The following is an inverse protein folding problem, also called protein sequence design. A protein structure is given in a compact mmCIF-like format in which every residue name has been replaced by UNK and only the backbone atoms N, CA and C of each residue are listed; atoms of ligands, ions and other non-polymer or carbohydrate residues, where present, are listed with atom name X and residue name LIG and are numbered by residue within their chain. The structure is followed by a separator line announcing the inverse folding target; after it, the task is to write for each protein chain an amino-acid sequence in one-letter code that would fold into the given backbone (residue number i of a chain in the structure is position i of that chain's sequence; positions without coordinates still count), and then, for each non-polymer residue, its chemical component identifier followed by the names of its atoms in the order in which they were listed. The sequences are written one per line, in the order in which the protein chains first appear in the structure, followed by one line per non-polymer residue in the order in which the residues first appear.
data_IF_359130013212
#
_entry.id   IF_359130013212
#
_cell.length_a   1.000
_cell.length_b   1.000
_cell.length_c   1.000
_cell.angle_alpha   90.00
_cell.angle_beta   90.00
_cell.angle_gamma   90.00
#
_symmetry.space_group_name_H-M   'P 1'
#
loop_
_entity.id
_entity.type
_entity.pdbx_description
1 polymer ?
#
# COMPACT_ATOMS: atom_id res chain seq x y z
N UNK A 1 24.87 -20.60 -51.53
CA UNK A 1 23.69 -20.60 -50.76
C UNK A 1 23.38 -20.99 -49.32
N UNK A 2 23.58 -20.17 -48.45
CA UNK A 2 23.56 -20.55 -46.87
C UNK A 2 21.74 -20.56 -46.57
N UNK A 3 21.16 -21.50 -46.02
CA UNK A 3 20.32 -22.11 -45.68
C UNK A 3 19.82 -20.81 -44.84
N UNK A 4 18.77 -20.64 -44.41
CA UNK A 4 17.73 -19.63 -43.57
C UNK A 4 17.27 -20.71 -42.11
N UNK A 5 17.56 -20.13 -40.90
CA UNK A 5 17.29 -20.37 -39.90
C UNK A 5 15.54 -20.44 -40.14
N UNK A 6 15.14 -21.89 -39.41
CA UNK A 6 13.23 -22.10 -38.94
C UNK A 6 13.11 -20.89 -38.03
N UNK A 7 11.89 -20.25 -38.17
CA UNK A 7 10.79 -19.25 -37.73
C UNK A 7 9.97 -20.28 -36.46
N UNK A 8 10.73 -20.09 -35.51
CA UNK A 8 9.95 -20.45 -34.44
C UNK A 8 9.88 -19.69 -33.39
N UNK A 9 8.18 -18.86 -33.38
CA UNK A 9 6.91 -18.38 -32.86
C UNK A 9 8.02 -17.60 -31.86
N UNK A 10 8.29 -16.03 -32.36
CA UNK A 10 8.28 -14.90 -31.66
C UNK A 10 6.80 -14.90 -31.14
N UNK A 11 5.95 -15.04 -30.04
CA UNK A 11 4.63 -14.41 -29.40
C UNK A 11 4.68 -12.97 -28.93
N UNK A 12 4.65 -11.83 -30.19
CA UNK A 12 5.11 -10.51 -29.43
C UNK A 12 3.59 -10.68 -28.81
N UNK A 13 3.58 -9.74 -27.43
CA UNK A 13 2.64 -9.46 -26.60
C UNK A 13 1.91 -8.21 -26.96
N UNK A 14 2.15 -7.75 -28.26
CA UNK A 14 1.26 -6.56 -28.82
C UNK A 14 0.44 -7.55 -29.67
N UNK A 15 0.43 -8.52 -30.15
CA UNK A 15 -0.66 -9.15 -31.18
C UNK A 15 -1.68 -9.06 -30.54
N UNK A 16 -1.70 -9.62 -28.86
CA UNK A 16 -3.29 -10.38 -28.39
C UNK A 16 -4.02 -9.47 -27.92
N UNK A 17 -3.91 -8.10 -27.71
CA UNK A 17 -5.05 -6.83 -27.69
C UNK A 17 -4.40 -5.26 -28.04
N UNK A 18 -4.34 -5.11 -29.43
CA UNK A 18 -4.06 -3.77 -30.10
C UNK A 18 -4.77 -2.81 -28.67
N UNK A 19 -6.20 -2.99 -28.72
CA UNK A 19 -6.97 -1.78 -28.44
C UNK A 19 -7.20 -1.58 -27.00
N UNK A 20 -5.95 -2.12 -26.22
CA UNK A 20 -5.26 -1.76 -24.89
C UNK A 20 -4.73 -0.50 -24.72
N UNK A 21 -3.62 -1.07 -25.43
CA UNK A 21 -2.48 -0.34 -25.84
C UNK A 21 -3.06 0.87 -26.44
N UNK A 22 -3.58 1.10 -26.98
CA UNK A 22 -4.10 2.43 -27.38
C UNK A 22 -4.61 3.41 -26.18
N UNK A 23 -5.38 2.78 -25.01
CA UNK A 23 -5.40 3.24 -24.04
C UNK A 23 -4.53 3.51 -22.97
N UNK A 24 -3.24 2.97 -23.23
CA UNK A 24 -2.09 3.52 -22.94
C UNK A 24 -1.16 4.18 -23.38
N UNK A 25 -1.51 4.91 -24.82
CA UNK A 25 -1.28 6.14 -25.22
C UNK A 25 -0.96 7.00 -24.55
N UNK A 26 -0.33 7.61 -23.80
CA UNK A 26 0.13 8.92 -23.32
C UNK A 26 -0.14 9.77 -24.26
N UNK A 27 -1.16 10.74 -24.58
CA UNK A 27 -1.47 11.75 -25.32
C UNK A 27 -0.37 13.16 -25.07
N UNK A 28 0.27 12.98 -26.14
CA UNK A 28 1.44 14.07 -25.29
C UNK A 28 1.18 15.55 -26.39
N UNK A 29 -0.14 15.30 -27.17
CA UNK A 29 -0.62 16.51 -28.02
C UNK A 29 -1.26 18.18 -27.51
N UNK A 30 -1.10 17.66 -26.24
CA UNK A 30 -2.05 18.73 -25.75
C UNK A 30 -0.93 20.37 -25.50
N UNK A 31 0.10 20.34 -26.01
CA UNK A 31 1.42 21.24 -25.61
C UNK A 31 1.57 21.60 -27.16
N UNK A 32 0.55 22.56 -27.98
CA UNK A 32 1.34 23.08 -29.05
C UNK A 32 -0.13 24.39 -29.80
N UNK A 33 -0.87 24.64 -28.75
CA UNK A 33 -1.52 26.06 -29.64
C UNK A 33 -1.02 27.37 -29.09
N UNK A 34 -0.03 27.78 -30.04
CA UNK A 34 0.13 29.45 -29.64
C UNK A 34 -1.30 29.93 -29.55
N UNK A 35 -1.71 31.14 -29.09
CA UNK A 35 -2.96 31.99 -29.50
C UNK A 35 -2.57 33.02 -30.32
N UNK A 36 -3.49 32.81 -31.84
CA UNK A 36 -3.62 34.23 -32.61
C UNK A 36 -3.92 35.27 -32.02
N UNK A 37 -3.69 36.81 -32.55
CA UNK A 37 -4.37 37.92 -32.14
C UNK A 37 -5.18 37.68 -33.35
N UNK A 38 -6.25 38.30 -32.33
CA UNK A 38 -7.85 38.44 -33.14
C UNK A 38 -8.04 39.82 -32.30
N UNK A 39 -8.32 41.17 -33.08
CA UNK A 39 -8.47 42.62 -32.70
C UNK A 39 -9.67 42.63 -32.03
N UNK A 40 -8.96 43.55 -30.86
CA UNK A 40 -10.40 44.20 -29.99
C UNK A 40 -11.37 44.77 -30.40
N UNK A 41 -12.80 44.50 -30.09
CA UNK A 41 -13.63 45.65 -30.39
C UNK A 41 -13.82 46.30 -28.65
N UNK A 42 -14.43 47.83 -28.91
CA UNK A 42 -14.72 49.09 -28.25
C UNK A 42 -15.59 48.69 -27.16
N UNK A 43 -15.31 48.84 -25.72
CA UNK A 43 -16.15 48.79 -25.06
C UNK A 43 -17.28 49.72 -24.88
N UNK A 44 -18.60 49.09 -24.84
CA UNK A 44 -19.72 49.79 -24.64
C UNK A 44 -20.45 49.27 -23.03
N UNK A 45 -20.07 50.73 -21.95
CA UNK A 45 -20.66 50.01 -21.02
C UNK A 45 -22.38 49.99 -20.42
N UNK A 46 -22.23 48.90 -20.14
CA UNK A 46 -23.11 48.25 -19.45
C UNK A 46 -23.48 48.40 -17.54
N UNK A 47 -24.32 49.16 -17.39
CA UNK A 47 -25.09 49.53 -16.25
C UNK A 47 -24.77 48.72 -14.93
N UNK A 48 -24.16 48.99 -13.93
CA UNK A 48 -24.03 48.08 -12.62
C UNK A 48 -25.08 47.32 -12.34
N UNK A 49 -26.22 45.97 -12.76
CA UNK A 49 -26.87 45.04 -12.07
C UNK A 49 -26.89 45.02 -10.05
N UNK A 50 -27.89 45.19 -9.44
CA UNK A 50 -27.45 44.90 -7.75
C UNK A 50 -26.58 43.76 -7.42
N UNK A 51 -25.97 43.59 -6.54
CA UNK A 51 -25.44 42.85 -5.59
C UNK A 51 -26.78 41.38 -5.15
N UNK A 52 -26.96 40.69 -6.50
CA UNK A 52 -27.85 39.51 -5.33
C UNK A 52 -26.90 38.80 -4.30
N UNK A 53 -26.79 39.01 -3.28
CA UNK A 53 -26.83 38.58 -1.83
C UNK A 53 -26.89 37.00 -2.22
N UNK A 54 -26.08 36.09 -2.35
CA UNK A 54 -25.85 34.89 -2.30
C UNK A 54 -26.53 34.22 -1.01
N UNK A 55 -27.72 33.92 -1.01
CA UNK A 55 -28.55 33.34 0.46
C UNK A 55 -27.52 32.16 0.31
N UNK A 56 -26.90 32.02 1.66
CA UNK A 56 -25.75 30.90 2.06
C UNK A 56 -26.40 29.26 1.75
N UNK A 57 -25.97 28.15 0.99
CA UNK A 57 -26.11 27.58 0.65
C UNK A 57 -26.45 26.87 2.31
N UNK A 58 -27.68 25.97 2.07
CA UNK A 58 -27.59 25.18 3.52
C UNK A 58 -26.52 24.19 4.11
N UNK A 59 -25.44 24.61 4.96
CA UNK A 59 -24.16 23.23 5.05
C UNK A 59 -24.85 22.32 5.25
N UNK A 60 -24.17 21.64 4.46
CA UNK A 60 -25.01 20.41 4.30
C UNK A 60 -23.90 19.29 4.97
N UNK A 61 -23.86 19.31 6.38
CA UNK A 61 -22.91 18.35 7.06
C UNK A 61 -22.33 17.23 6.71
N UNK A 62 -20.82 16.49 5.67
CA UNK A 62 -20.50 15.58 5.25
C UNK A 62 -20.84 14.58 6.63
N UNK A 63 -21.07 14.77 7.95
CA UNK A 63 -21.21 13.85 9.05
C UNK A 63 -22.65 13.60 8.96
N UNK A 64 -23.96 13.80 8.21
CA UNK A 64 -24.90 13.38 7.61
C UNK A 64 -25.36 12.23 7.39
N UNK A 65 -24.35 11.65 6.42
CA UNK A 65 -24.21 10.77 5.80
C UNK A 65 -24.69 9.66 6.84
N UNK A 66 -25.32 8.07 6.64
CA UNK A 66 -25.00 7.14 6.78
C UNK A 66 -23.86 6.36 7.18
N UNK A 67 -23.88 5.77 7.77
CA UNK A 67 -21.96 4.87 8.30
C UNK A 67 -21.68 4.60 6.66
N UNK A 68 -22.40 3.11 6.09
CA UNK A 68 -21.82 2.57 5.69
C UNK A 68 -21.58 3.92 4.07
N UNK A 69 -22.53 4.65 4.04
CA UNK A 69 -22.15 5.85 2.54
C UNK A 69 -21.35 6.42 3.10
N UNK A 70 -21.00 6.63 4.14
CA UNK A 70 -19.72 7.40 4.65
C UNK A 70 -18.35 6.80 4.49
N UNK A 71 -18.25 5.66 5.15
CA UNK A 71 -17.34 4.29 4.74
C UNK A 71 -16.76 4.56 2.87
N UNK A 72 -18.04 4.29 2.27
CA UNK A 72 -17.69 4.37 0.74
C UNK A 72 -17.57 5.86 0.12
N UNK A 73 -17.82 6.70 0.65
CA UNK A 73 -17.36 8.35 -0.10
C UNK A 73 -15.79 8.31 0.82
N UNK A 74 -15.81 8.11 1.87
CA UNK A 74 -14.38 8.53 2.70
C UNK A 74 -13.16 7.76 2.76
N UNK A 75 -13.95 6.37 2.91
CA UNK A 75 -13.30 4.99 3.03
C UNK A 75 -12.47 5.38 4.53
N UNK A 76 -13.06 5.75 5.80
CA UNK A 76 -13.03 6.10 7.03
C UNK A 76 -14.33 5.51 7.77
N UNK A 77 -14.60 5.75 8.96
CA UNK A 77 -16.11 5.58 9.56
C UNK A 77 -15.71 7.10 10.04
N UNK A 78 -17.16 7.19 10.22
CA UNK A 78 -16.84 8.81 11.15
C UNK A 78 -16.13 9.16 12.40
N UNK A 79 -16.12 8.15 13.07
CA UNK A 79 -15.30 8.71 14.42
C UNK A 79 -13.89 8.43 13.94
N UNK A 80 -13.37 8.13 13.26
CA UNK A 80 -12.21 8.30 12.44
C UNK A 80 -11.70 9.79 11.81
N UNK A 81 -12.89 9.86 10.75
CA UNK A 81 -12.92 10.77 10.24
C UNK A 81 -12.54 12.16 11.34
N UNK A 82 -13.55 12.26 12.35
CA UNK A 82 -13.39 13.19 13.41
C UNK A 82 -11.88 13.34 14.02
N UNK A 83 -11.65 12.21 14.49
CA UNK A 83 -10.22 11.74 15.24
C UNK A 83 -9.05 12.60 14.81
N UNK A 84 -9.48 12.11 12.97
CA UNK A 84 -8.17 12.84 11.84
C UNK A 84 -8.13 14.51 12.14
N UNK A 85 -9.25 14.84 12.19
CA UNK A 85 -9.63 16.43 11.92
C UNK A 85 -9.05 16.54 13.02
N UNK A 86 -9.46 16.36 14.42
CA UNK A 86 -8.94 16.90 15.72
C UNK A 86 -6.91 16.42 15.52
N UNK A 87 -6.52 15.94 14.84
CA UNK A 87 -5.04 15.16 15.31
C UNK A 87 -4.52 16.35 14.01
N UNK A 88 -5.21 16.95 12.80
CA UNK A 88 -4.83 17.47 12.00
C UNK A 88 -4.29 18.69 12.19
N UNK A 89 -5.74 19.29 12.95
CA UNK A 89 -6.20 20.69 13.42
C UNK A 89 -4.69 21.60 14.26
N UNK A 90 -4.06 21.04 14.76
CA UNK A 90 -2.59 21.77 15.04
C UNK A 90 -1.34 22.13 14.09
N UNK A 91 -1.94 21.28 13.21
CA UNK A 91 -0.67 21.10 11.94
C UNK A 91 -0.43 21.68 10.77
N UNK A 92 -1.94 22.30 10.85
CA UNK A 92 -2.79 23.03 9.82
C UNK A 92 -2.56 24.23 9.57
N UNK A 93 -2.52 24.88 8.23
CA UNK A 93 -1.94 25.89 8.37
C UNK A 93 -3.14 27.22 8.90
N UNK A 94 -2.54 28.49 9.77
CA UNK A 94 -3.81 29.12 10.10
C UNK A 94 -4.42 29.65 8.95
N UNK A 95 -5.80 29.72 8.88
CA UNK A 95 -6.28 30.52 7.82
C UNK A 95 -6.42 32.04 8.09
N UNK A 96 -5.76 32.81 6.76
CA UNK A 96 -5.88 34.30 6.48
C UNK A 96 -6.55 34.86 5.81
N UNK A 97 -7.85 34.08 5.19
CA UNK A 97 -8.44 35.05 5.06
C UNK A 97 -10.38 34.58 5.34
N UNK A 98 -11.43 35.65 4.89
CA UNK A 98 -12.34 36.20 5.11
C UNK A 98 -13.30 34.97 4.75
N UNK A 99 -13.62 33.96 4.18
CA UNK A 99 -14.28 33.19 3.46
C UNK A 99 -13.08 31.59 3.65
N UNK A 100 -13.34 31.02 5.00
CA UNK A 100 -12.37 30.32 5.60
C UNK A 100 -13.78 28.94 5.66
N UNK A 101 -13.24 27.94 4.80
CA UNK A 101 -13.83 26.28 4.79
C UNK A 101 -13.12 25.73 6.52
N UNK A 102 -13.46 25.03 6.68
CA UNK A 102 -13.43 24.50 8.54
C UNK A 102 -11.97 23.44 8.05
N UNK A 103 -11.56 22.99 8.77
CA UNK A 103 -10.63 21.81 8.98
C UNK A 103 -11.37 20.64 8.47
N UNK A 104 -12.72 20.38 9.10
CA UNK A 104 -13.39 19.38 8.44
C UNK A 104 -13.67 19.13 7.36
N UNK A 105 -13.80 20.53 6.55
CA UNK A 105 -14.45 20.19 5.24
C UNK A 105 -13.12 20.22 4.13
N UNK A 106 -12.58 20.60 4.77
CA UNK A 106 -10.72 20.57 4.23
C UNK A 106 -10.01 18.97 4.20
N UNK A 107 -10.36 18.25 5.12
CA UNK A 107 -10.27 17.14 5.39
C UNK A 107 -11.41 15.96 4.27
N UNK A 108 -12.89 16.25 4.65
CA UNK A 108 -13.82 15.41 3.84
C UNK A 108 -13.16 15.64 2.53
N UNK A 109 -12.75 16.93 1.64
CA UNK A 109 -12.47 17.02 0.34
C UNK A 109 -11.48 16.38 -0.16
N UNK A 110 -10.36 16.35 0.92
CA UNK A 110 -9.45 15.36 0.73
C UNK A 110 -9.25 14.06 0.43
N UNK A 111 -9.80 13.70 1.86
CA UNK A 111 -10.12 12.25 1.68
C UNK A 111 -11.15 11.75 0.30
N UNK A 112 -11.94 12.14 -0.07
CA UNK A 112 -12.81 12.07 -1.57
C UNK A 112 -12.18 11.92 -2.54
N UNK A 113 -11.16 12.85 -2.45
CA UNK A 113 -10.26 12.80 -3.72
C UNK A 113 -9.03 11.97 -3.53
N UNK A 114 -8.77 11.77 -2.41
CA UNK A 114 -8.08 10.11 -2.18
C UNK A 114 -8.46 8.73 -2.97
N UNK A 115 -9.78 8.82 -2.06
CA UNK A 115 -10.60 7.69 -1.94
C UNK A 115 -11.13 7.52 -3.75
N UNK A 116 -11.62 8.65 -4.67
CA UNK A 116 -11.73 8.58 -5.81
C UNK A 116 -10.41 8.80 -6.94
N UNK A 117 -9.86 9.61 -6.40
CA UNK A 117 -9.04 10.50 -7.31
C UNK A 117 -9.40 11.50 -8.53
N UNK A 118 -10.63 12.00 -8.51
CA UNK A 118 -11.33 12.52 -9.07
C UNK A 118 -11.47 13.92 -8.26
N UNK A 119 -11.78 15.02 -8.41
CA UNK A 119 -12.26 16.49 -8.08
C UNK A 119 -13.66 16.27 -7.82
N UNK A 120 -13.93 15.74 -6.90
CA UNK A 120 -15.75 15.81 -6.92
C UNK A 120 -15.93 17.31 -5.82
N UNK A 121 -16.98 17.82 -7.01
CA UNK A 121 -17.78 18.83 -6.52
C UNK A 121 -18.74 18.53 -5.65
N UNK A 122 -18.63 18.10 -4.44
CA UNK A 122 -19.74 17.12 -3.83
C UNK A 122 -18.97 16.83 -2.37
N UNK A 123 -19.14 17.22 -1.43
CA UNK A 123 -19.00 16.41 -0.01
C UNK A 123 -20.44 16.54 0.78
N UNK A 124 -20.36 14.88 1.12
CA UNK A 124 -21.75 14.65 1.82
C UNK A 124 -22.57 13.98 0.56
N UNK A 125 -22.03 13.52 -0.44
CA UNK A 125 -22.90 13.09 -1.57
C UNK A 125 -23.84 14.42 -2.71
N UNK A 126 -23.51 15.14 -2.00
CA UNK A 126 -24.46 16.69 -2.50
C UNK A 126 -23.65 17.56 -2.88
N UNK A 127 -23.44 17.89 -4.39
CA UNK A 127 -23.39 18.85 -5.07
C UNK A 127 -23.00 20.37 -4.24
N UNK A 128 -22.28 21.04 -4.07
CA UNK A 128 -22.27 22.15 -3.26
C UNK A 128 -21.75 22.96 -4.71
N UNK A 129 -22.36 24.36 -4.71
CA UNK A 129 -21.77 25.20 -6.07
C UNK A 129 -20.28 26.06 -5.10
N UNK A 130 -20.75 25.98 -3.57
CA UNK A 130 -19.27 26.69 -3.24
C UNK A 130 -18.17 25.50 -3.44
N UNK A 131 -18.15 24.17 -3.43
CA UNK A 131 -17.18 23.96 -3.83
C UNK A 131 -16.62 23.67 -5.11
N UNK A 132 -15.56 24.65 -5.52
CA UNK A 132 -14.49 24.60 -6.71
C UNK A 132 -13.66 23.39 -6.49
N UNK A 133 -13.14 23.68 -8.14
CA UNK A 133 -11.76 22.65 -8.11
C UNK A 133 -10.80 23.35 -7.36
N UNK A 134 -10.76 24.35 -7.25
CA UNK A 134 -9.42 25.10 -6.85
C UNK A 134 -9.65 24.87 -5.40
N UNK A 135 -10.78 25.23 -4.58
CA UNK A 135 -10.66 24.38 -2.55
C UNK A 135 -10.12 23.20 -2.85
N UNK A 136 -10.84 22.29 -3.59
CA UNK A 136 -10.73 20.14 -3.41
C UNK A 136 -9.07 20.63 -3.58
N UNK A 137 -8.29 21.34 -4.73
CA UNK A 137 -7.12 21.36 -4.59
C UNK A 137 -6.30 22.00 -3.79
N UNK A 138 -6.40 22.86 -3.20
CA UNK A 138 -6.36 23.32 -1.80
C UNK A 138 -6.11 22.81 -0.91
N UNK A 139 -7.50 22.01 -0.48
CA UNK A 139 -7.28 21.72 0.95
C UNK A 139 -6.64 19.47 0.36
N UNK A 140 -6.60 19.23 -0.83
CA UNK A 140 -5.85 18.40 -1.03
C UNK A 140 -4.16 18.28 -0.33
N UNK A 141 -3.73 19.77 -1.30
CA UNK A 141 -2.06 19.61 -1.04
C UNK A 141 -2.26 20.45 1.30
N UNK A 142 -2.97 21.27 1.84
CA UNK A 142 -3.30 21.31 2.80
C UNK A 142 -3.04 20.11 3.79
N UNK A 143 -3.90 19.50 3.32
CA UNK A 143 -3.89 18.26 4.02
C UNK A 143 -2.74 16.97 3.89
N UNK A 144 -2.68 17.21 2.74
CA UNK A 144 -1.53 16.16 2.47
C UNK A 144 -0.16 16.37 3.32
N UNK A 145 0.56 18.16 3.28
CA UNK A 145 1.15 18.60 4.12
C UNK A 145 0.94 17.86 5.34
N UNK A 146 -0.11 18.54 5.82
CA UNK A 146 -0.15 18.06 7.57
C UNK A 146 0.01 16.62 7.83
N UNK A 147 -0.75 15.75 7.11
CA UNK A 147 -0.70 14.38 7.16
C UNK A 147 1.28 13.74 7.25
N UNK A 148 1.98 14.54 6.50
CA UNK A 148 3.71 14.01 6.68
C UNK A 148 4.52 14.89 7.27
N UNK A 149 3.34 15.62 8.69
CA UNK A 149 4.37 16.21 9.58
C UNK A 149 4.58 15.20 10.64
N UNK A 150 6.29 15.45 11.01
CA UNK A 150 7.12 14.48 11.46
C UNK A 150 5.95 13.25 12.83
N UNK A 151 5.28 14.10 13.26
CA UNK A 151 4.47 14.11 14.61
C UNK A 151 3.15 12.84 14.02
N UNK A 152 2.66 12.61 12.96
CA UNK A 152 1.51 11.87 12.43
C UNK A 152 2.07 10.88 11.75
N UNK A 153 3.19 10.87 10.97
CA UNK A 153 4.28 10.06 10.36
C UNK A 153 4.78 8.92 11.20
N UNK A 154 5.50 9.43 12.36
CA UNK A 154 5.91 8.45 13.20
C UNK A 154 5.16 7.39 13.97
N UNK A 155 3.72 8.36 14.19
CA UNK A 155 2.69 7.73 14.89
C UNK A 155 2.09 6.79 14.07
N UNK A 156 2.00 6.78 12.69
CA UNK A 156 1.66 5.32 12.18
C UNK A 156 2.25 4.75 10.88
N UNK A 157 3.20 5.38 10.99
CA UNK A 157 4.36 4.22 10.09
C UNK A 157 5.15 4.33 10.89
N UNK A 158 6.17 2.99 11.88
CA UNK A 158 7.22 3.05 12.04
C UNK A 158 7.68 1.81 11.60
N UNK A 159 9.22 1.60 11.53
CA UNK A 159 9.85 0.49 11.45
C UNK A 159 10.86 -0.09 12.90
N UNK A 160 10.57 -1.30 13.17
CA UNK A 160 10.92 -1.93 14.13
C UNK A 160 12.69 -1.86 14.78
N UNK A 161 12.47 -0.97 15.39
CA UNK A 161 14.27 -0.59 15.88
C UNK A 161 14.50 -1.05 17.24
N UNK A 162 13.36 -1.16 18.21
CA UNK A 162 14.27 -2.24 19.17
C UNK A 162 13.95 -3.81 19.18
N UNK A 163 15.00 -4.79 19.84
CA UNK A 163 14.92 -6.16 19.69
C UNK A 163 13.43 -6.84 19.86
N UNK A 164 12.82 -6.31 20.65
CA UNK A 164 11.41 -6.43 21.00
C UNK A 164 10.64 -6.49 20.48
N UNK A 165 10.30 -5.14 19.16
CA UNK A 165 9.51 -5.24 18.30
C UNK A 165 9.46 -5.97 17.33
N UNK A 166 11.40 -6.34 16.94
CA UNK A 166 11.75 -7.34 15.64
C UNK A 166 11.41 -8.39 16.22
N UNK A 167 11.19 -9.00 17.69
CA UNK A 167 10.82 -10.38 18.04
C UNK A 167 10.06 -10.82 18.15
N UNK A 168 8.75 -10.03 18.20
CA UNK A 168 7.35 -10.07 18.06
C UNK A 168 7.20 -9.94 15.99
N UNK A 169 7.91 -9.49 15.85
CA UNK A 169 7.34 -9.53 14.18
C UNK A 169 7.58 -10.50 13.32
N UNK A 170 9.32 -11.11 13.47
CA UNK A 170 9.57 -12.76 13.55
C UNK A 170 9.03 -13.52 13.98
N UNK A 171 8.08 -13.71 15.36
CA UNK A 171 7.35 -14.26 15.91
C UNK A 171 5.93 -14.74 14.83
N UNK A 172 5.20 -13.10 14.86
CA UNK A 172 4.00 -13.35 13.76
C UNK A 172 4.30 -13.75 12.09
N UNK A 173 5.17 -13.51 12.13
CA UNK A 173 5.73 -14.10 10.64
C UNK A 173 5.84 -15.88 10.66
N UNK A 174 6.92 -16.20 11.66
CA UNK A 174 6.97 -17.05 11.57
C UNK A 174 5.50 -18.36 11.98
N UNK A 175 5.00 -17.64 12.69
CA UNK A 175 3.25 -18.59 13.46
C UNK A 175 2.77 -18.08 11.56
N UNK A 176 2.34 -17.31 11.15
CA UNK A 176 1.79 -16.99 9.75
C UNK A 176 2.15 -17.48 8.56
N UNK A 177 3.43 -17.94 8.89
CA UNK A 177 4.28 -18.31 6.71
C UNK A 177 4.77 -19.37 7.06
N UNK A 178 5.69 -19.63 8.28
CA UNK A 178 6.67 -20.61 8.56
C UNK A 178 8.20 -20.16 8.36
N UNK A 179 8.44 -19.03 8.22
CA UNK A 179 9.96 -17.85 8.10
C UNK A 179 10.29 -17.69 9.15
N UNK A 180 11.51 -18.13 9.63
CA UNK A 180 12.07 -17.17 10.89
C UNK A 180 12.48 -16.30 10.59
N UNK A 181 13.00 -15.36 11.22
CA UNK A 181 13.73 -13.89 11.28
C UNK A 181 13.22 -12.72 9.90
N UNK A 182 12.11 -13.12 9.83
CA UNK A 182 11.64 -12.22 8.77
C UNK A 182 11.18 -10.63 9.85
N UNK A 183 11.40 -9.80 9.08
CA UNK A 183 11.11 -8.28 10.06
C UNK A 183 10.29 -7.51 9.17
N UNK A 184 9.83 -8.05 7.91
CA UNK A 184 8.84 -7.50 6.93
C UNK A 184 8.96 -7.75 5.82
N UNK A 185 7.97 -7.88 4.78
CA UNK A 185 8.33 -7.95 3.36
C UNK A 185 8.10 -6.98 2.68
N UNK A 186 8.87 -6.74 1.62
CA UNK A 186 9.31 -5.31 0.89
C UNK A 186 8.83 -5.47 -0.76
N UNK A 187 8.49 -4.82 -1.21
CA UNK A 187 8.02 -4.23 -2.82
C UNK A 187 8.16 -3.09 -3.38
N UNK A 188 8.40 -3.03 -4.58
CA UNK A 188 8.31 -1.43 -5.44
C UNK A 188 6.61 -1.35 -5.67
N UNK A 189 6.10 -0.59 -5.93
CA UNK A 189 5.26 -0.01 -7.10
C UNK A 189 5.24 1.42 -7.78
N UNK A 190 4.86 1.63 -8.87
CA UNK A 190 4.78 2.77 -9.35
C UNK A 190 3.96 3.59 -9.21
N UNK A 191 3.60 4.46 -8.95
CA UNK A 191 2.67 5.93 -8.96
C UNK A 191 2.44 6.71 -10.12
N UNK A 192 1.36 6.25 -11.52
CA UNK A 192 1.99 7.46 -12.57
C UNK A 192 1.79 8.83 -11.97
N UNK A 193 2.64 9.76 -12.56
CA UNK A 193 2.31 11.35 -12.19
C UNK A 193 2.54 11.63 -13.66
N UNK A 194 2.33 12.93 -13.75
CA UNK A 194 2.26 14.18 -15.10
C UNK A 194 4.18 13.83 -15.29
N UNK A 195 4.00 14.71 -16.48
CA UNK A 195 5.91 14.73 -17.07
C UNK A 195 5.68 15.86 -16.25
N UNK A 196 6.87 15.84 -15.34
CA UNK A 196 7.76 17.01 -14.55
C UNK A 196 8.10 17.50 -15.42
N UNK A 197 8.03 19.00 -15.10
CA UNK A 197 9.04 20.04 -15.82
C UNK A 197 10.55 19.59 -15.60
N UNK A 198 11.14 19.54 -14.75
CA UNK A 198 12.50 18.96 -14.36
C UNK A 198 12.62 17.43 -14.11
N UNK A 199 14.23 16.91 -14.63
CA UNK A 199 14.69 15.62 -14.26
C UNK A 199 13.82 14.88 -14.98
N UNK A 200 12.70 14.50 -15.77
CA UNK A 200 12.14 14.35 -16.63
C UNK A 200 12.69 12.50 -16.93
N UNK A 201 13.98 12.48 -17.41
CA UNK A 201 14.83 11.16 -17.01
C UNK A 201 14.62 10.25 -15.90
N UNK A 202 14.66 10.79 -14.50
CA UNK A 202 14.75 9.69 -13.43
C UNK A 202 13.69 9.77 -12.77
N UNK A 203 12.29 10.24 -13.57
CA UNK A 203 10.53 10.00 -13.51
C UNK A 203 10.04 8.83 -14.47
N UNK A 204 10.90 8.98 -15.80
CA UNK A 204 10.53 8.29 -16.56
C UNK A 204 10.90 6.70 -17.11
N UNK A 205 9.79 6.03 -16.26
CA UNK A 205 10.11 3.99 -16.62
C UNK A 205 9.96 4.06 -18.12
N UNK A 206 9.95 3.13 -18.55
CA UNK A 206 10.11 2.41 -20.03
C UNK A 206 9.32 2.90 -20.78
N UNK A 207 7.95 3.52 -20.42
CA UNK A 207 6.98 3.57 -20.93
C UNK A 207 5.91 4.87 -20.79
N UNK A 208 6.22 5.53 -18.91
CA UNK A 208 5.32 6.68 -18.47
C UNK A 208 6.14 7.51 -17.48
N UNK A 209 5.75 8.73 -16.89
CA UNK A 209 6.46 8.71 -15.56
C UNK A 209 6.02 8.46 -14.15
N UNK A 210 6.48 8.47 -14.12
CA UNK A 210 6.55 7.85 -12.25
C UNK A 210 6.88 8.09 -11.31
N UNK A 211 6.02 8.02 -9.93
CA UNK A 211 7.22 7.60 -8.87
C UNK A 211 7.22 6.10 -8.50
N UNK A 212 8.40 5.37 -7.91
CA UNK A 212 9.12 4.28 -7.77
C UNK A 212 9.19 4.52 -6.40
N UNK A 213 7.60 3.19 -5.94
CA UNK A 213 7.74 3.65 -4.15
C UNK A 213 8.13 2.35 -3.22
N UNK A 214 8.82 2.09 -2.60
CA UNK A 214 9.02 0.92 -1.60
C UNK A 214 7.83 1.33 -0.53
N UNK A 215 7.65 -0.22 -0.65
CA UNK A 215 6.58 -0.61 0.65
C UNK A 215 7.54 -1.50 1.36
N UNK A 216 7.89 -1.49 2.94
CA UNK A 216 7.66 -2.52 3.69
C UNK A 216 6.03 -2.67 4.70
N UNK A 217 5.71 -3.83 4.66
CA UNK A 217 4.73 -3.83 5.49
C UNK A 217 5.05 -5.46 6.45
N UNK A 218 4.32 -5.48 7.72
CA UNK A 218 4.64 -6.63 8.82
C UNK A 218 3.50 -7.60 7.75
N UNK A 219 3.45 -9.08 8.78
CA UNK A 219 2.35 -9.84 8.55
C UNK A 219 0.86 -9.57 8.23
N UNK A 220 0.74 -8.23 9.08
CA UNK A 220 -0.64 -7.85 9.19
C UNK A 220 -1.15 -6.94 8.19
N UNK A 221 -0.41 -6.51 7.06
CA UNK A 221 -0.50 -5.55 6.67
C UNK A 221 -0.22 -4.31 6.84
N UNK A 222 0.09 -4.07 7.58
CA UNK A 222 0.28 -2.69 8.18
C UNK A 222 1.90 -2.28 7.24
N UNK A 223 1.81 -1.27 6.80
CA UNK A 223 3.01 -0.47 6.39
C UNK A 223 3.89 0.40 7.61
N UNK A 224 5.10 -0.55 7.40
CA UNK A 224 5.96 0.22 8.44
C UNK A 224 7.37 0.79 8.32
N UNK A 225 7.46 0.86 6.82
CA UNK A 225 8.22 1.80 5.94
C UNK A 225 7.64 1.88 4.91
N UNK A 226 7.94 3.32 4.29
CA UNK A 226 8.04 4.06 3.22
C UNK A 226 8.57 4.61 2.45
N UNK A 227 9.09 4.60 1.02
CA UNK A 227 9.94 5.31 0.76
C UNK A 227 9.09 5.87 -1.02
N UNK A 228 9.13 6.88 -0.76
CA UNK A 228 8.55 7.48 -2.15
C UNK A 228 9.09 8.75 -2.96
N UNK A 229 10.54 8.48 -2.47
CA UNK A 229 11.69 9.81 -2.77
C UNK A 229 11.92 9.52 -4.41
N UNK A 230 12.46 8.28 -4.72
CA UNK A 230 12.60 8.03 -5.97
C UNK A 230 12.04 7.97 -7.43
N UNK A 231 12.59 8.52 -8.28
CA UNK A 231 12.07 8.59 -9.94
C UNK A 231 11.98 7.21 -10.72
N UNK A 232 10.96 7.07 -11.27
CA UNK A 232 10.05 5.87 -12.11
C UNK A 232 11.38 5.01 -12.70
N UNK A 233 12.55 5.74 -13.25
CA UNK A 233 13.75 5.02 -13.65
C UNK A 233 14.46 4.49 -12.40
N UNK A 234 14.30 4.27 -11.71
CA UNK A 234 15.03 3.46 -10.28
C UNK A 234 15.18 1.98 -10.61
N UNK A 235 15.79 1.21 -10.14
CA UNK A 235 15.62 -0.33 -9.84
C UNK A 235 15.25 -0.39 -8.90
N UNK A 236 14.38 -1.54 -8.61
CA UNK A 236 14.33 -2.25 -6.84
C UNK A 236 15.63 -1.84 -5.72
N UNK A 237 16.60 -2.40 -6.04
CA UNK A 237 18.06 -2.21 -5.87
C UNK A 237 18.85 -0.74 -5.35
N UNK A 238 17.96 -0.04 -6.45
CA UNK A 238 18.54 1.33 -6.21
C UNK A 238 17.97 1.85 -5.05
N UNK A 239 16.58 1.48 -4.78
CA UNK A 239 15.72 2.37 -3.95
C UNK A 239 16.11 1.49 -2.37
N UNK A 240 16.32 0.43 -2.29
CA UNK A 240 16.85 0.14 -1.17
C UNK A 240 18.16 0.74 -0.81
N UNK A 241 19.45 0.36 -2.17
CA UNK A 241 20.42 0.29 -1.77
C UNK A 241 20.74 2.25 -0.76
N UNK A 242 19.51 2.70 -1.45
CA UNK A 242 19.39 4.15 -0.39
C UNK A 242 18.73 4.43 0.68
N UNK A 243 18.19 3.61 0.69
CA UNK A 243 17.05 3.75 2.25
C UNK A 243 17.80 3.19 3.30
N UNK A 244 17.83 3.78 4.33
CA UNK A 244 18.66 3.14 5.21
C UNK A 244 18.42 2.05 5.91
N UNK A 245 17.37 1.38 5.83
CA UNK A 245 16.66 0.55 6.53
C UNK A 245 18.11 -0.50 6.71
N UNK A 246 18.57 -0.68 5.30
CA UNK A 246 19.46 -0.95 4.48
C UNK A 246 20.91 -1.35 5.81
N UNK A 247 21.15 -0.25 6.17
CA UNK A 247 22.20 0.05 6.96
C UNK A 247 21.79 -0.88 8.45
N UNK A 248 20.79 -0.27 8.81
CA UNK A 248 20.04 -1.29 10.16
C UNK A 248 19.96 -2.50 10.17
N UNK A 249 19.68 -2.94 9.09
CA UNK A 249 19.95 -4.77 8.80
C UNK A 249 21.22 -5.03 8.36
N UNK A 250 22.05 -4.42 7.79
CA UNK A 250 23.78 -5.28 7.66
C UNK A 250 23.96 -4.72 9.24
N UNK A 251 23.86 -3.97 9.75
CA UNK A 251 24.37 -3.57 11.51
C UNK A 251 24.22 -5.06 12.24
N UNK A 252 22.52 -5.49 12.17
CA UNK A 252 22.18 -6.41 13.15
C UNK A 252 22.53 -7.89 12.49
N UNK A 253 22.84 -8.00 11.20
CA UNK A 253 23.12 -9.07 10.70
C UNK A 253 24.88 -9.51 10.91
N UNK A 254 25.60 -8.20 10.87
CA UNK A 254 27.27 -8.16 11.36
C UNK A 254 27.39 -8.69 12.89
N UNK A 255 26.36 -8.16 13.49
CA UNK A 255 26.16 -8.20 15.34
C UNK A 255 25.90 -9.50 15.73
N UNK A 256 25.50 -10.35 14.54
CA UNK A 256 25.01 -11.80 15.03
C UNK A 256 23.85 -11.89 15.35
N UNK A 257 22.85 -10.82 15.15
CA UNK A 257 21.24 -10.82 15.23
C UNK A 257 20.87 -10.88 13.65
N UNK A 258 20.57 -12.41 13.29
CA UNK A 258 19.61 -12.18 11.62
C UNK A 258 18.58 -11.88 11.38
N UNK A 259 18.36 -10.81 10.55
CA UNK A 259 17.23 -10.18 10.34
C UNK A 259 17.06 -10.32 8.34
N UNK A 260 15.97 -10.37 8.46
CA UNK A 260 15.49 -10.04 6.52
C UNK A 260 14.50 -9.81 6.42
N UNK A 261 14.38 -9.15 5.34
CA UNK A 261 13.21 -8.61 4.64
C UNK A 261 12.44 -10.07 3.41
N UNK A 262 11.76 -9.96 3.31
CA UNK A 262 11.03 -11.10 1.97
C UNK A 262 10.96 -10.18 1.12
N UNK A 263 11.48 -9.99 -0.07
CA UNK A 263 11.71 -9.11 -1.30
C UNK A 263 11.17 -10.25 -2.42
N UNK A 264 10.43 -9.36 -2.98
CA UNK A 264 10.35 -10.06 -5.13
C UNK A 264 11.28 -9.82 -5.77
N UNK A 265 10.99 -10.94 -6.36
CA UNK A 265 12.21 -11.48 -7.84
C UNK A 265 12.81 -10.11 -8.61
N UNK A 266 12.38 -8.74 -8.19
CA UNK A 266 13.48 -7.65 -8.68
C UNK A 266 14.78 -7.07 -7.70
N UNK A 267 14.79 -7.94 -6.57
CA UNK A 267 15.91 -7.74 -5.62
C UNK A 267 17.14 -8.66 -5.70
N UNK A 268 18.10 -7.97 -5.33
CA UNK A 268 19.49 -8.81 -5.56
C UNK A 268 19.33 -9.58 -3.99
N UNK A 269 19.59 -11.05 -4.18
CA UNK A 269 19.53 -11.97 -2.82
C UNK A 269 21.10 -11.28 -2.19
N UNK A 270 21.18 -11.16 -1.14
CA UNK A 270 21.71 -10.66 0.01
C UNK A 270 21.09 -10.95 1.43
N UNK A 271 22.46 -11.44 2.67
CA UNK A 271 22.00 -11.75 3.74
C UNK A 271 20.69 -10.91 4.37
N UNK A 272 20.57 -9.75 4.30
CA UNK A 272 19.13 -9.53 4.78
C UNK A 272 17.77 -9.31 4.24
N UNK A 273 18.19 -9.82 2.22
CA UNK A 273 16.90 -9.94 2.08
C UNK A 273 16.24 -10.96 1.74
N UNK A 274 15.61 -12.00 1.43
CA UNK A 274 15.40 -13.11 0.71
C UNK A 274 14.48 -13.07 -0.35
N UNK A 275 15.40 -13.34 -1.34
CA UNK A 275 14.32 -13.53 -2.63
C UNK A 275 14.01 -14.87 -3.43
N UNK A 276 12.89 -15.18 -4.43
CA UNK A 276 12.66 -16.37 -4.90
C UNK A 276 13.80 -17.14 -5.60
N UNK A 277 13.76 -18.14 -5.51
CA UNK A 277 14.79 -19.03 -6.33
C UNK A 277 14.48 -19.00 -8.01
N UNK A 278 15.72 -18.59 -8.82
CA UNK A 278 15.39 -18.43 -10.21
C UNK A 278 14.84 -19.86 -10.77
N UNK A 279 13.93 -19.81 -11.76
CA UNK A 279 13.81 -21.03 -12.31
C UNK A 279 12.87 -22.15 -11.48
N UNK A 280 12.39 -21.67 -10.06
CA UNK A 280 11.41 -22.83 -9.72
C UNK A 280 10.14 -22.40 -10.16
N UNK A 281 9.10 -23.67 -10.84
CA UNK A 281 8.10 -23.39 -11.23
C UNK A 281 7.38 -24.03 -10.42
N UNK A 282 5.68 -23.91 -10.69
CA UNK A 282 4.71 -24.52 -9.98
C UNK A 282 4.58 -26.10 -10.49
N UNK A 283 4.97 -26.95 -11.90
CA UNK A 283 5.50 -27.84 -12.33
C UNK A 283 7.26 -28.38 -11.90
N UNK A 284 8.16 -27.49 -11.20
CA UNK A 284 9.05 -28.48 -10.99
C UNK A 284 8.55 -29.52 -9.58
N UNK A 285 9.76 -30.35 -9.43
CA UNK A 285 9.53 -31.40 -8.69
C UNK A 285 9.48 -30.71 -6.98
N UNK A 286 9.08 -31.98 -6.28
CA UNK A 286 9.36 -31.40 -5.13
C UNK A 286 10.72 -31.56 -4.66
N UNK A 287 11.40 -30.21 -4.07
CA UNK A 287 12.82 -30.34 -3.37
C UNK A 287 12.77 -28.98 -2.20
N UNK A 288 13.86 -29.01 -1.40
CA UNK A 288 13.99 -28.23 -0.76
C UNK A 288 13.53 -26.18 -1.53
N UNK A 289 14.25 -26.56 -2.29
CA UNK A 289 14.15 -25.06 -3.23
C UNK A 289 12.44 -24.90 -3.67
N UNK A 290 12.12 -26.09 -3.94
CA UNK A 290 10.53 -25.79 -4.41
C UNK A 290 9.23 -25.20 -2.89
N UNK A 291 9.62 -25.99 -2.44
CA UNK A 291 9.44 -25.98 -0.61
C UNK A 291 9.55 -24.37 -0.29
N UNK A 292 10.72 -23.83 -0.48
CA UNK A 292 11.09 -22.56 -0.43
C UNK A 292 10.66 -21.75 -0.94
N UNK A 293 10.44 -21.75 -2.02
CA UNK A 293 9.90 -21.37 -3.09
C UNK A 293 7.91 -20.97 -2.86
N UNK A 294 7.45 -21.98 -2.48
CA UNK A 294 5.86 -22.22 -2.07
C UNK A 294 5.63 -20.89 -0.49
N UNK A 295 6.39 -21.07 0.42
CA UNK A 295 6.35 -20.15 1.56
C UNK A 295 7.10 -18.72 1.46
N UNK A 296 8.14 -18.69 0.64
CA UNK A 296 8.33 -17.36 -0.17
C UNK A 296 7.01 -16.40 -0.27
N UNK A 297 6.90 -17.09 -1.38
CA UNK A 297 5.57 -16.80 -2.36
C UNK A 297 4.51 -16.66 -1.49
N UNK A 298 3.95 -17.08 -0.40
CA UNK A 298 3.07 -17.15 0.73
C UNK A 298 3.80 -15.98 1.63
N UNK A 299 4.57 -15.23 1.91
CA UNK A 299 5.19 -14.15 2.96
C UNK A 299 5.10 -13.26 1.81
N UNK A 300 5.55 -13.50 1.20
CA UNK A 300 5.43 -12.34 -0.05
C UNK A 300 4.35 -11.17 -0.31
N UNK A 301 3.34 -12.15 -0.63
CA UNK A 301 1.68 -11.79 -0.44
C UNK A 301 1.17 -10.91 -0.04
N UNK A 302 2.27 -10.47 1.73
CA UNK A 302 1.90 -9.76 2.62
C UNK A 302 2.14 -8.31 1.85
N UNK A 303 3.41 -8.06 1.34
CA UNK A 303 3.60 -6.81 0.48
C UNK A 303 2.64 -6.21 -0.52
N UNK A 304 2.57 -7.66 -1.34
CA UNK A 304 1.89 -7.62 -2.37
C UNK A 304 0.11 -7.41 -2.06
N UNK A 305 0.07 -7.90 -1.14
CA UNK A 305 -1.91 -7.54 -0.48
C UNK A 305 -1.49 -6.28 0.15
N UNK A 306 -0.71 -6.37 0.55
CA UNK A 306 -0.50 -4.72 1.51
C UNK A 306 -0.58 -3.41 0.28
N UNK A 307 0.06 -3.51 -0.66
CA UNK A 307 0.16 -2.77 -2.07
C UNK A 307 -1.20 -2.89 -2.88
N UNK A 308 -1.36 -3.68 -3.27
CA UNK A 308 -3.22 -3.94 -3.62
C UNK A 308 -4.12 -3.13 -2.85
N UNK A 309 -4.08 -3.11 -1.62
CA UNK A 309 -5.58 -2.56 -0.71
C UNK A 309 -4.74 -1.48 -0.72
N UNK A 310 -3.61 -0.99 -0.54
CA UNK A 310 -3.51 0.45 -0.56
C UNK A 310 -4.12 1.29 -1.78
N UNK A 311 -3.32 0.81 -2.99
CA UNK A 311 -4.20 1.10 -4.30
C UNK A 311 -6.03 1.02 -4.56
N UNK A 312 -6.67 0.37 -4.04
CA UNK A 312 -7.67 -0.46 -4.10
C UNK A 312 -8.36 0.72 -3.42
N UNK A 313 -8.51 1.26 -2.05
CA UNK A 313 -8.73 2.35 -0.83
C UNK A 313 -8.61 3.65 -2.12
N UNK A 314 -7.18 3.61 -2.29
CA UNK A 314 -7.05 5.02 -1.94
C UNK A 314 -6.73 5.28 -3.80
N UNK A 315 -7.51 5.40 -4.67
CA UNK A 315 -7.23 5.15 -6.35
C UNK A 315 -6.77 6.50 -6.88
N UNK A 316 -6.45 7.94 -6.09
CA UNK A 316 -4.99 8.53 -6.14
C UNK A 316 -3.97 7.87 -6.98
N UNK A 317 -3.75 7.08 -6.29
CA UNK A 317 -2.59 6.65 -6.73
C UNK A 317 -2.41 5.75 -7.71
N UNK A 318 -3.75 5.55 -8.40
CA UNK A 318 -3.60 4.65 -9.87
C UNK A 318 -3.47 5.92 -10.61
N UNK A 319 -3.45 5.45 -12.38
CA UNK A 319 -2.49 6.29 -13.38
C UNK A 319 -3.42 7.69 -13.92
N UNK A 320 -4.66 8.06 -13.44
CA UNK A 320 -5.27 9.29 -13.48
C UNK A 320 -5.22 10.22 -12.96
N UNK A 321 -5.00 10.57 -11.86
CA UNK A 321 -5.54 11.18 -10.82
C UNK A 321 -4.20 12.43 -10.68
N UNK A 322 -3.27 12.07 -10.83
CA UNK A 322 -2.07 12.50 -10.41
C UNK A 322 -1.53 13.78 -11.71
N UNK A 323 -2.32 13.64 -12.49
CA UNK A 323 -1.64 15.01 -13.26
C UNK A 323 -1.24 16.22 -13.09
N UNK A 324 -1.95 16.68 -12.01
CA UNK A 324 -1.51 18.39 -11.75
C UNK A 324 -0.24 18.85 -10.67
N UNK A 325 -0.19 17.23 -10.30
CA UNK A 325 0.66 17.72 -9.18
C UNK A 325 2.05 17.41 -9.06
N UNK A 326 3.33 17.96 -9.26
CA UNK A 326 4.53 17.76 -8.98
C UNK A 326 5.46 16.37 -8.09
N UNK A 327 6.29 15.88 -8.46
CA UNK A 327 6.88 14.71 -8.04
C UNK A 327 6.83 14.75 -6.70
N UNK A 328 7.09 15.70 -6.05
CA UNK A 328 7.14 15.85 -4.12
C UNK A 328 5.84 16.15 -3.67
N UNK A 329 4.72 16.75 -4.69
CA UNK A 329 3.40 16.43 -4.02
C UNK A 329 2.70 15.08 -3.96
N UNK A 330 3.09 14.61 -5.01
CA UNK A 330 2.77 12.75 -5.44
C UNK A 330 3.30 12.09 -4.11
N UNK A 331 4.67 12.49 -4.24
CA UNK A 331 5.65 11.69 -2.76
C UNK A 331 4.65 12.06 -1.50
N UNK A 332 4.36 13.26 -0.87
CA UNK A 332 3.59 13.53 -0.01
C UNK A 332 2.26 12.81 0.04
N UNK A 333 1.45 12.98 -1.12
CA UNK A 333 0.58 12.12 -1.10
C UNK A 333 0.23 10.51 -0.62
N UNK A 334 1.65 9.86 -1.63
CA UNK A 334 1.83 8.38 -1.76
C UNK A 334 1.92 8.08 0.47
N UNK A 335 2.53 9.06 0.83
CA UNK A 335 2.90 8.86 2.08
C UNK A 335 1.65 9.12 3.22
N UNK A 336 0.80 10.00 2.49
CA UNK A 336 -0.56 10.24 3.51
C UNK A 336 -1.36 9.00 3.06
N UNK A 337 -1.55 8.79 2.21
CA UNK A 337 -2.23 7.22 1.86
C UNK A 337 -1.95 6.44 2.44
N UNK A 338 -0.80 6.06 2.52
CA UNK A 338 0.05 4.89 3.44
C UNK A 338 -0.45 4.92 5.21
N UNK A 339 -0.60 6.36 5.83
CA UNK A 339 -0.97 6.76 6.76
C UNK A 339 -2.62 6.38 7.06
N UNK A 340 -3.21 6.99 5.84
CA UNK A 340 -4.64 6.20 6.26
C UNK A 340 -4.64 5.02 5.87
N UNK A 341 -4.05 4.46 5.09
CA UNK A 341 -4.30 2.80 4.72
C UNK A 341 -4.11 2.14 6.46
N UNK A 342 -3.00 2.67 7.19
CA UNK A 342 -2.79 1.87 8.73
C UNK A 342 -3.78 1.86 9.72
N UNK A 343 -4.21 3.65 9.66
CA UNK A 343 -5.45 4.39 10.05
C UNK A 343 -7.01 3.31 10.44
N UNK A 344 -6.95 2.71 8.52
CA UNK A 344 -7.90 1.65 8.53
C UNK A 344 -8.19 0.17 9.12
N UNK A 345 -6.59 -0.11 8.84
CA UNK A 345 -6.45 -1.53 9.06
C UNK A 345 -5.96 -1.73 10.67
N UNK A 346 -5.69 -0.51 11.53
CA UNK A 346 -5.49 -0.86 12.97
C UNK A 346 -7.32 -1.14 13.90
N UNK A 347 -8.11 -0.23 12.99
CA UNK A 347 -9.64 -0.21 13.23
C UNK A 347 -10.40 -1.49 12.16
N UNK A 348 -9.88 -2.36 11.31
CA UNK A 348 -10.62 -3.46 10.82
C UNK A 348 -11.63 -3.17 9.83
N UNK A 349 -11.08 -1.68 8.96
CA UNK A 349 -12.05 -1.15 8.08
C UNK A 349 -11.67 -2.19 6.81
N UNK A 350 -12.94 -2.76 6.22
CA UNK A 350 -12.13 -3.70 5.27
C UNK A 350 -11.79 -3.06 3.68
N UNK A 351 -10.89 -3.37 3.07
CA UNK A 351 -9.96 -2.69 1.99
C UNK A 351 -11.50 -2.95 0.89
N UNK A 352 -11.49 -1.79 -0.06
CA UNK A 352 -12.64 -1.68 -0.90
C UNK A 352 -12.11 -2.87 -2.04
N UNK A 353 -12.80 -3.68 -2.29
CA UNK A 353 -12.15 -4.76 -3.36
C UNK A 353 -12.04 -4.33 -5.05
N UNK A 354 -11.15 -4.47 -5.96
CA UNK A 354 -10.67 -3.96 -7.02
C UNK A 354 -11.59 -4.96 -8.05
N UNK A 355 -12.09 -4.34 -9.31
CA UNK A 355 -12.88 -4.80 -9.77
C UNK A 355 -11.71 -6.12 -10.79
N UNK A 356 -12.26 -7.17 -11.29
CA UNK A 356 -10.89 -7.96 -12.62
C UNK A 356 -10.37 -6.92 -13.17
N UNK A 357 -11.22 -6.44 -13.51
CA UNK A 357 -10.50 -5.20 -14.41
C UNK A 357 -9.63 -4.60 -14.51
N UNK A 358 -9.40 -3.76 -13.27
CA UNK A 358 -9.00 -2.85 -12.14
C UNK A 358 -7.64 -3.85 -12.08
N UNK A 359 -7.78 -4.74 -11.29
CA UNK A 359 -6.75 -5.51 -10.81
C UNK A 359 -5.71 -6.23 -12.32
N UNK A 360 -6.43 -6.20 -13.27
CA UNK A 360 -5.27 -7.29 -14.29
C UNK A 360 -4.95 -5.75 -15.39
N UNK A 361 -5.22 -4.41 -14.95
CA UNK A 361 -4.67 -3.31 -15.61
C UNK A 361 -3.76 -3.04 -14.82
N UNK A 362 -3.78 -2.76 -13.40
CA UNK A 362 -2.93 -2.35 -12.31
C UNK A 362 -1.94 -3.06 -12.66
N UNK A 363 -1.86 -4.38 -12.69
CA UNK A 363 -0.85 -5.39 -12.72
C UNK A 363 -0.47 -5.42 -14.06
N UNK A 364 -0.67 -5.08 -15.18
CA UNK A 364 -0.35 -4.89 -16.49
C UNK A 364 0.71 -3.31 -16.46
N UNK A 365 0.46 -2.69 -15.49
CA UNK A 365 0.97 -1.30 -15.50
C UNK A 365 2.51 -1.38 -14.91
N UNK A 366 2.31 -1.95 -13.63
CA UNK A 366 3.31 -2.48 -12.86
C UNK A 366 4.40 -3.72 -13.94
N UNK A 367 3.99 -4.47 -14.48
CA UNK A 367 4.68 -5.05 -15.08
C UNK A 367 5.40 -4.45 -16.51
N UNK A 368 4.56 -3.82 -16.98
CA UNK A 368 5.29 -2.88 -17.99
C UNK A 368 6.69 -1.83 -17.44
N UNK A 369 6.30 -1.14 -16.10
CA UNK A 369 6.60 -0.05 -15.82
C UNK A 369 8.12 -1.13 -15.13
N UNK A 370 8.31 -2.06 -14.51
CA UNK A 370 9.28 -2.45 -14.19
C UNK A 370 10.13 -3.42 -15.25
N UNK A 371 9.75 -4.00 -16.16
CA UNK A 371 10.06 -4.36 -17.32
C UNK A 371 10.15 -5.83 -17.16
N UNK A 372 10.78 -6.63 -17.78
CA UNK A 372 11.64 -8.10 -17.61
C UNK A 372 12.44 -8.18 -16.31
N UNK A 373 12.46 -9.21 -15.73
CA UNK A 373 13.43 -9.89 -14.89
C UNK A 373 15.20 -10.22 -15.10
N UNK A 374 15.66 -9.58 -15.00
CA UNK A 374 16.87 -9.88 -15.62
C UNK A 374 16.94 -11.43 -15.20
N UNK A 375 17.53 -12.61 -16.70
CA UNK A 375 17.84 -13.69 -16.75
C UNK A 375 19.35 -14.04 -15.94
N UNK A 376 20.02 -13.36 -15.52
CA UNK A 376 21.20 -13.28 -15.00
C UNK A 376 21.41 -12.09 -13.44
N UNK A 377 20.94 -12.74 -12.82
CA UNK A 377 21.43 -11.74 -11.11
C UNK A 377 22.32 -11.98 -10.79
N UNK A 378 22.69 -11.31 -10.16
CA UNK A 378 24.14 -10.69 -10.02
C UNK A 378 23.94 -11.33 -8.22
N UNK A 379 24.04 -12.58 -7.79
CA UNK A 379 23.78 -12.51 -5.97
C UNK A 379 24.71 -12.53 -5.16
N UNK A 380 24.71 -12.14 -4.41
CA UNK A 380 26.02 -12.03 -3.16
C UNK A 380 26.13 -13.12 -2.68
N UNK A 381 27.52 -13.71 -2.38
CA UNK A 381 28.07 -15.00 -1.67
C UNK A 381 27.19 -15.49 -0.33
N UNK A 382 27.49 -13.93 0.20
CA UNK A 382 26.79 -14.68 2.09
C UNK A 382 25.30 -14.18 1.93
N UNK A 383 24.47 -13.78 0.98
CA UNK A 383 23.05 -13.57 0.71
C UNK A 383 22.65 -15.45 0.20
N UNK A 384 23.57 -15.69 -0.82
CA UNK A 384 23.38 -17.13 -1.43
C UNK A 384 23.34 -18.24 -0.41
N UNK A 385 24.80 -18.10 0.92
CA UNK A 385 24.69 -19.22 1.78
C UNK A 385 23.63 -18.53 2.68
N UNK A 386 23.30 -17.45 3.11
CA UNK A 386 21.68 -17.15 3.62
C UNK A 386 20.64 -17.99 3.54
N UNK A 387 20.62 -18.01 2.53
CA UNK A 387 19.33 -18.47 1.77
C UNK A 387 19.22 -20.28 1.61
N UNK A 388 20.40 -20.29 1.30
CA UNK A 388 20.39 -22.10 1.27
C UNK A 388 20.27 -22.37 2.56
N UNK A 389 21.34 -22.19 3.81
CA UNK A 389 20.81 -22.42 4.87
C UNK A 389 19.61 -22.31 5.60
N UNK A 390 18.62 -21.23 4.64
CA UNK A 390 17.33 -20.43 5.32
C UNK A 390 16.10 -22.19 3.99
N UNK A 391 16.72 -22.46 3.18
CA UNK A 391 16.13 -23.53 2.49
C UNK A 391 16.40 -24.89 3.34
N UNK A 392 17.35 -24.99 3.70
CA UNK A 392 17.44 -26.45 4.48
C UNK A 392 16.97 -26.42 5.85
N UNK A 393 17.10 -25.40 6.67
CA UNK A 393 16.09 -25.06 7.95
C UNK A 393 14.52 -25.46 7.27
N UNK A 394 13.80 -25.07 6.43
CA UNK A 394 12.82 -24.64 6.51
C UNK A 394 12.07 -26.21 6.23
N UNK A 395 12.82 -26.84 4.78
CA UNK A 395 13.07 -28.50 4.48
C UNK A 395 13.00 -29.57 5.78
N UNK A 396 14.06 -29.00 6.45
CA UNK A 396 14.63 -30.23 7.60
C UNK A 396 13.38 -29.70 8.74
N UNK A 397 12.40 -28.54 9.12
CA UNK A 397 11.59 -28.50 9.80
C UNK A 397 10.19 -28.47 9.10
N UNK A 398 10.05 -28.63 8.13
CA UNK A 398 8.33 -29.35 7.17
C UNK A 398 7.34 -30.44 8.19
N UNK A 399 6.84 -29.86 8.42
CA UNK A 399 5.60 -31.22 9.03
C UNK A 399 5.26 -32.21 8.00
N UNK A 400 5.84 -32.82 7.57
CA UNK A 400 5.49 -34.11 6.91
C UNK A 400 3.69 -34.39 7.06
N UNK A 401 2.85 -34.44 6.63
CA UNK A 401 1.58 -34.93 6.52
C UNK A 401 1.84 -36.10 6.07
N UNK A 402 2.08 -37.22 6.63
CA UNK A 402 1.65 -38.39 6.05
C UNK A 402 0.34 -38.28 4.96
N UNK A 403 0.91 -38.55 3.54
CA UNK A 403 -0.12 -38.96 2.53
C UNK A 403 -0.99 -39.81 2.64
N UNK A 404 -2.40 -39.92 3.46
CA UNK A 404 -3.03 -40.63 3.76
C UNK A 404 -4.01 -40.84 2.66
N UNK A 405 -3.44 -42.31 1.64
CA UNK A 405 -4.38 -42.39 0.53
C UNK A 405 -3.86 -41.74 -0.99
N UNK A 406 -3.39 -42.37 -2.04
CA UNK A 406 -3.42 -42.12 -3.04
C UNK A 406 -4.92 -41.73 -3.73
N UNK A 407 -5.05 -40.74 -4.80
CA UNK A 407 -6.17 -40.32 -5.15
C UNK A 407 -6.73 -41.29 -5.61
N UNK A 408 -8.22 -41.54 -4.70
CA UNK A 408 -9.54 -42.85 -5.15
C UNK A 408 -9.09 -42.20 -6.79
N UNK A 409 -9.58 -42.66 -7.60
CA UNK A 409 -9.46 -42.77 -8.81
C UNK A 409 -11.47 -42.40 -8.90
N UNK A 410 -11.73 -41.12 -9.39
CA UNK A 410 -13.10 -41.16 -9.39
C UNK A 410 -13.95 -42.00 -10.11
N UNK A 411 -14.62 -42.70 -9.38
CA UNK A 411 -15.25 -44.12 -9.64
C UNK A 411 -16.63 -43.44 -10.39
N UNK A 412 -16.82 -44.12 -11.82
CA UNK A 412 -18.26 -43.79 -13.11
C UNK A 412 -19.13 -43.47 -12.39
N UNK A 413 -20.12 -42.75 -13.04
CA UNK A 413 -21.19 -42.66 -12.93
C UNK A 413 -22.22 -43.75 -13.01
N UNK A 414 -21.93 -44.94 -13.22
CA UNK A 414 -22.70 -46.14 -13.41
C UNK A 414 -22.46 -47.07 -12.46
N UNK A 415 -21.66 -46.69 -11.23
CA UNK A 415 -21.48 -47.27 -9.95
C UNK A 415 -22.15 -47.15 -8.41
N UNK A 416 -22.96 -45.65 -9.19
CA UNK A 416 -23.62 -44.79 -7.86
C UNK A 416 -25.16 -45.86 -7.74
N UNK A 417 -25.79 -46.80 -8.38
CA UNK A 417 -27.20 -47.38 -8.64
C UNK A 417 -27.38 -48.60 -7.69
N UNK A 418 -26.32 -49.32 -7.19
CA UNK A 418 -26.46 -50.51 -6.29
C UNK A 418 -26.44 -50.45 -4.78
N UNK A 419 -26.31 -49.13 -4.28
CA UNK A 419 -26.38 -48.95 -2.90
C UNK A 419 -27.38 -47.86 -2.59
N UNK A 420 -28.41 -48.41 -2.80
CA UNK A 420 -29.53 -47.84 -2.14
C UNK A 420 -30.45 -49.44 -1.96
N UNK A 421 -30.53 -50.08 -0.17
CA UNK A 421 -31.45 -50.74 0.27
C UNK A 421 -31.29 -51.46 1.44
N UNK A 422 -31.27 -50.49 2.48
CA UNK A 422 -31.43 -51.27 3.78
C UNK A 422 -32.33 -49.94 4.65
N UNK A 423 -33.01 -50.43 5.48
CA UNK A 423 -34.00 -50.56 6.50
C UNK A 423 -33.64 -48.93 7.35
N UNK A 424 -34.67 -48.30 8.13
CA UNK A 424 -34.06 -47.19 9.03
C UNK A 424 -33.85 -48.02 10.50
N UNK A 425 -32.57 -47.51 11.79
CA UNK A 425 -32.78 -47.74 12.50
C UNK A 425 -33.44 -46.58 13.67
N UNK A 426 -33.74 -47.15 14.71
CA UNK A 426 -34.43 -46.26 15.58
C UNK A 426 -34.03 -45.02 16.44
N UNK A 427 -34.32 -44.12 17.37
CA UNK A 427 -33.56 -42.98 17.69
C UNK A 427 -33.13 -43.70 18.63
N UNK A 428 -32.43 -42.97 19.38
CA UNK A 428 -31.46 -43.01 20.47
C UNK A 428 -31.94 -42.31 21.93
N UNK A 429 -32.12 -42.36 23.23
CA UNK A 429 -32.92 -42.39 24.40
C UNK A 429 -32.21 -40.89 25.00
N UNK A 430 -32.70 -40.58 25.81
CA UNK A 430 -31.78 -39.41 26.44
C UNK A 430 -31.49 -39.75 27.99
N UNK A 431 -30.17 -39.61 28.29
CA UNK A 431 -30.15 -39.42 29.94
C UNK A 431 -29.60 -38.52 30.43
N UNK A 432 -30.46 -37.90 31.45
CA UNK A 432 -30.22 -37.15 32.72
C UNK A 432 -28.47 -37.37 33.11
N UNK A 433 -27.86 -36.30 33.67
CA UNK A 433 -27.71 -36.24 34.55
C UNK A 433 -26.66 -34.64 35.57
N UNK A 434 -27.04 -35.16 36.45
CA UNK A 434 -26.97 -33.83 37.89
C UNK A 434 -25.69 -32.67 37.58
N UNK A 435 -26.17 -31.32 38.29
CA UNK A 435 -25.17 -30.84 38.69
C UNK A 435 -24.73 -31.25 39.94
N UNK A 436 -22.94 -30.95 40.24
CA UNK A 436 -23.04 -30.56 41.44
C UNK A 436 -22.02 -29.65 41.82
N UNK A 437 -22.39 -28.91 42.58
CA UNK A 437 -21.42 -27.31 42.91
C UNK A 437 -20.32 -28.10 43.76
N UNK A 438 -19.43 -26.76 43.78
CA UNK A 438 -18.54 -26.51 44.90
C UNK A 438 -17.58 -25.81 44.52
N UNK A 439 -17.37 -24.13 45.45
CA UNK A 439 -16.25 -23.98 45.92
C UNK A 439 -15.61 -22.92 45.32
N UNK A 440 -15.42 -21.34 45.93
CA UNK A 440 -14.99 -20.09 45.24
C UNK A 440 -13.59 -20.34 46.53
N UNK A 441 -12.63 -19.53 46.20
CA UNK A 441 -12.49 -18.48 47.37
C UNK A 441 -11.24 -17.31 46.16
N UNK A 442 -12.45 -15.93 47.05
CA UNK A 442 -10.85 -14.89 47.43
C UNK A 442 -10.67 -13.68 46.53
N UNK A 443 -11.53 -12.74 46.98
CA UNK A 443 -11.08 -11.66 45.99
C UNK A 443 -9.87 -11.05 46.63
N UNK A 444 -8.34 -10.67 46.22
CA UNK A 444 -7.93 -9.20 46.36
C UNK A 444 -7.64 -8.13 45.19
N UNK A 445 -7.90 -6.82 45.66
CA UNK A 445 -7.69 -5.57 45.27
C UNK A 445 -6.53 -5.21 45.64
N UNK A 446 -5.80 -4.77 44.54
CA UNK A 446 -4.80 -3.48 45.16
C UNK A 446 -4.60 -2.73 43.42
N UNK A 447 -4.92 -1.33 43.47
CA UNK A 447 -4.48 -0.34 43.49
C UNK A 447 -2.86 0.30 43.48
N UNK A 448 -2.28 0.47 42.42
CA UNK A 448 -1.01 1.82 42.07
C UNK A 448 -0.79 1.96 41.67
N UNK A 449 -1.06 2.91 40.98
CA UNK A 449 0.03 3.51 39.58
C UNK A 449 1.54 4.24 39.99
N UNK A 450 2.29 4.28 39.34
CA UNK A 450 3.44 4.96 39.85
C UNK A 450 3.31 6.40 38.41
N UNK A 451 3.89 7.51 39.17
CA UNK A 451 3.48 8.82 38.39
C UNK A 451 5.30 9.31 37.50
N UNK A 452 5.08 9.93 36.88
CA UNK A 452 5.91 10.74 35.55
C UNK A 452 6.32 11.99 36.45
N UNK A 453 7.43 12.40 36.01
CA UNK A 453 8.02 14.03 36.40
C UNK A 453 8.77 14.52 35.60
N UNK A 454 8.83 15.94 34.98
CA UNK A 454 9.16 15.96 33.59
C UNK A 454 10.56 16.97 34.24
N UNK A 455 11.41 17.53 33.26
CA UNK A 455 12.31 18.50 33.28
C UNK A 455 13.16 18.46 31.99
N UNK A 456 12.20 19.81 31.24
CA UNK A 456 13.20 21.08 30.89
C UNK A 456 14.29 20.85 29.40
N UNK A 457 14.26 21.38 28.56
CA UNK A 457 14.70 22.10 27.41
C UNK A 457 15.45 23.59 27.50
N UNK A 458 16.57 24.22 26.91
CA UNK A 458 16.43 24.73 25.90
C UNK A 458 17.38 25.09 24.69
N UNK A 459 16.45 25.71 23.93
CA UNK A 459 16.34 26.54 22.68
C UNK A 459 17.78 26.95 21.71
N UNK A 460 17.33 27.04 20.33
CA UNK A 460 17.57 27.65 19.34
C UNK A 460 19.46 27.92 18.58
N UNK A 461 19.33 27.91 17.45
CA UNK A 461 19.88 28.46 16.42
C UNK A 461 20.26 28.11 15.06
N UNK A 462 19.17 28.81 13.87
CA UNK A 462 19.15 28.70 12.36
C UNK A 462 20.13 28.47 11.64
N UNK A 463 19.42 27.36 10.32
CA UNK A 463 20.68 27.46 9.16
C UNK A 463 20.24 26.09 8.22
N UNK A 464 19.36 26.54 6.98
CA UNK A 464 19.63 25.31 5.84
C UNK A 464 18.59 24.13 6.26
N UNK A 465 17.77 23.75 5.25
CA UNK A 465 16.81 22.35 5.46
C UNK A 465 17.75 21.32 5.02
N UNK A 466 17.89 20.51 6.25
CA UNK A 466 18.80 18.89 5.84
C UNK A 466 17.90 18.04 5.28
N UNK A 467 17.65 17.20 3.98
CA UNK A 467 16.66 15.96 3.61
C UNK A 467 16.36 14.95 4.71
N UNK A 468 15.37 14.65 4.51
CA UNK A 468 14.91 13.54 5.37
C UNK A 468 15.66 12.99 6.69
N UNK A 469 15.15 13.71 7.76
CA UNK A 469 15.97 13.17 9.27
C UNK A 469 14.65 12.38 9.64
N UNK A 470 14.70 11.00 8.82
CA UNK A 470 14.01 10.03 9.74
C UNK A 470 14.98 8.69 10.64
N UNK A 471 16.18 9.25 11.06
CA UNK A 471 16.92 8.64 11.77
C UNK A 471 17.41 8.78 13.01
N UNK A 472 17.11 8.76 14.12
CA UNK A 472 17.49 9.07 15.28
C UNK A 472 19.31 8.41 15.29
N UNK A 473 19.81 9.51 15.32
CA UNK A 473 21.41 9.11 15.67
C UNK A 473 21.42 9.00 16.67
N UNK A 474 21.91 8.45 17.95
CA UNK A 474 22.11 8.74 19.04
C UNK A 474 21.03 9.54 20.15
#
# INVERSE_FOLDING_TARGET
MAEKPPEEGYISVVDEEPEIFELLKWDSSQHTQKPEQIPRPIPIEKPKSPEKRVSKPADCDPFDLNEPSFIETYRLSKDLARTLCEELKPVMPDSTKSIEFSVESKVMAALAFYATGKYQKSIGGKSDPSITQYFVATAVLQVTEAMNHPSIVKKYIHFPHLRQERDIIKARFYMKYGIPNVIGSVECTHVPMARPEDDQKSHFNKSYHSKKVQVICDSDLTIISVDATAGGSYSHDNVLNRHAVRVDLESLNNSGEPCWLIGGPYYTQKQYIMTPIPKITKKSPVSPEKYYSNVHTQAHSAVTDTIKQLKSRWKCLQANCNKQFDPPTVAMMIVACCILHNICNRRGIPPVPMTQAEERLEAMKQKVANGPIPRKQVEYANGIQARAALVERLWNERRIVPECGAPKKRMSKKDRIMENHQPPQPPPQQHHHQQQQMHQPHHEDMSKRPRIIPMTTPTYSLGMPPGWGHYPQH
#
